data_IF_214550587422
#
_entry.id   IF_214550587422
#
_cell.length_a   1.000
_cell.length_b   1.000
_cell.length_c   1.000
_cell.angle_alpha   90.00
_cell.angle_beta   90.00
_cell.angle_gamma   90.00
#
_symmetry.space_group_name_H-M   'P 1'
#
loop_
_entity.id
_entity.type
_entity.pdbx_description
1 polymer ?
#
# COMPACT_ATOMS: atom_id res chain seq x y z
N UNK A 1 6.64 35.21 3.03
CA UNK A 1 5.40 34.01 3.17
C UNK A 1 4.81 33.69 2.69
N UNK A 2 5.45 32.58 2.06
CA UNK A 2 4.33 31.14 0.85
C UNK A 2 5.46 30.22 0.88
N UNK A 3 4.87 29.02 1.27
CA UNK A 3 5.36 27.95 0.92
C UNK A 3 4.35 26.63 2.30
N UNK A 4 2.71 26.64 2.38
CA UNK A 4 2.37 25.78 3.25
C UNK A 4 1.06 24.93 2.56
N UNK A 5 0.56 25.72 1.37
CA UNK A 5 -0.59 25.41 0.46
C UNK A 5 -0.64 24.29 -0.71
N UNK A 6 1.02 24.15 -1.07
CA UNK A 6 1.05 22.91 -2.36
C UNK A 6 1.02 21.90 -1.46
N UNK A 7 1.06 22.04 -0.36
CA UNK A 7 1.62 19.98 0.53
C UNK A 7 0.49 19.83 0.62
N UNK A 8 -0.67 19.97 1.26
CA UNK A 8 -1.82 19.39 1.13
C UNK A 8 -2.88 19.26 0.02
N UNK A 9 -2.15 20.11 -1.23
CA UNK A 9 -3.15 19.81 -2.41
C UNK A 9 -2.36 18.55 -3.11
N UNK A 10 -1.26 18.76 -2.95
CA UNK A 10 -0.73 17.19 -3.44
C UNK A 10 -0.99 16.15 -3.12
N UNK A 11 -1.16 15.85 -1.46
CA UNK A 11 -1.42 14.90 -0.82
C UNK A 11 -2.81 14.66 -1.35
N UNK A 12 -3.62 15.50 -1.19
CA UNK A 12 -5.22 14.82 -1.66
C UNK A 12 -5.32 14.25 -3.01
N UNK A 13 -4.09 15.17 -4.17
CA UNK A 13 -4.21 14.60 -5.21
C UNK A 13 -3.52 13.24 -5.30
N UNK A 14 -2.76 12.69 -4.75
CA UNK A 14 -2.48 11.67 -4.86
C UNK A 14 -3.41 10.51 -3.88
N UNK A 15 -3.85 10.69 -2.84
CA UNK A 15 -4.93 9.98 -2.31
C UNK A 15 -6.34 9.82 -3.42
N UNK A 16 -6.52 10.38 -4.36
CA UNK A 16 -7.37 10.50 -5.52
C UNK A 16 -7.13 9.40 -6.47
N UNK A 17 -5.94 10.10 -7.08
CA UNK A 17 -5.39 9.05 -7.69
C UNK A 17 -4.57 7.49 -7.29
N UNK A 18 -4.62 7.32 -6.18
CA UNK A 18 -4.30 5.86 -5.30
C UNK A 18 -5.40 4.84 -5.34
N UNK A 19 -6.58 5.88 -4.97
CA UNK A 19 -8.36 5.42 -5.25
C UNK A 19 -8.21 5.06 -6.69
N UNK A 20 -7.90 5.85 -7.49
CA UNK A 20 -7.63 5.30 -9.33
C UNK A 20 -7.32 4.08 -9.54
N UNK A 21 -5.93 4.15 -9.12
CA UNK A 21 -4.81 2.95 -9.23
C UNK A 21 -5.39 1.79 -8.46
N UNK A 22 -6.06 1.50 -7.49
CA UNK A 22 -6.85 0.44 -6.67
C UNK A 22 -7.89 0.17 -7.46
N UNK A 23 -8.49 1.13 -7.88
CA UNK A 23 -9.95 1.03 -9.22
C UNK A 23 -9.73 0.15 -9.89
N UNK A 24 -8.49 0.47 -10.51
CA UNK A 24 -7.78 0.26 -12.03
C UNK A 24 -7.06 -1.11 -12.23
N UNK A 25 -6.92 -1.85 -10.89
CA UNK A 25 -5.72 -2.81 -10.66
C UNK A 25 -4.22 -2.68 -10.93
N UNK A 26 -3.53 -1.44 -11.19
CA UNK A 26 -2.21 -1.07 -11.45
C UNK A 26 -1.28 -1.07 -10.68
N UNK A 27 -1.05 -2.44 -10.18
CA UNK A 27 -0.50 -2.81 -8.69
C UNK A 27 0.74 -2.77 -9.21
N UNK A 28 1.53 -2.98 -10.42
CA UNK A 28 2.55 -2.94 -10.73
C UNK A 28 3.02 -1.37 -11.25
N UNK A 29 2.45 -0.45 -11.66
CA UNK A 29 2.98 1.20 -11.28
C UNK A 29 2.83 1.42 -10.37
N UNK A 30 2.00 0.69 -9.07
CA UNK A 30 2.01 1.21 -8.26
C UNK A 30 3.13 1.03 -7.35
N UNK A 31 3.91 -0.36 -6.95
CA UNK A 31 4.73 -0.67 -6.98
C UNK A 31 6.42 0.39 -7.30
N UNK A 32 5.93 0.33 -8.52
CA UNK A 32 7.22 1.20 -9.44
C UNK A 32 7.37 2.87 -8.87
N UNK A 33 6.04 3.80 -8.39
CA UNK A 33 6.21 4.60 -7.61
C UNK A 33 6.34 4.72 -6.12
N UNK A 34 6.86 4.15 -5.57
CA UNK A 34 7.56 3.44 -4.33
C UNK A 34 8.94 4.36 -4.05
N UNK A 35 9.75 4.94 -4.87
CA UNK A 35 10.97 5.46 -4.72
C UNK A 35 10.18 6.90 -4.56
N UNK A 36 9.18 7.63 -5.39
CA UNK A 36 8.92 8.47 -5.19
C UNK A 36 8.18 9.12 -4.17
N UNK A 37 7.05 7.92 -3.81
CA UNK A 37 6.34 8.14 -2.43
C UNK A 37 7.31 8.44 -1.47
N UNK A 38 8.41 7.57 -1.41
CA UNK A 38 9.53 7.87 -0.10
C UNK A 38 10.17 9.29 -0.20
N UNK A 39 10.75 9.88 -1.32
CA UNK A 39 11.07 10.86 -1.79
C UNK A 39 10.38 11.81 -0.86
N UNK A 40 9.12 11.89 -1.42
CA UNK A 40 8.12 13.13 -0.77
C UNK A 40 7.34 12.77 0.90
N UNK A 41 7.76 11.94 1.17
CA UNK A 41 6.96 11.85 2.94
C UNK A 41 5.92 11.12 2.52
N UNK A 42 4.92 10.83 1.68
CA UNK A 42 3.73 9.99 1.63
C UNK A 42 4.01 8.55 1.93
N UNK A 43 5.13 7.90 2.57
CA UNK A 43 5.19 6.92 3.55
C UNK A 43 4.84 7.13 4.87
N UNK A 44 4.21 8.27 5.04
CA UNK A 44 4.16 8.39 6.33
C UNK A 44 2.36 8.15 6.46
N UNK A 45 1.23 8.21 5.75
CA UNK A 45 -0.17 8.12 5.62
C UNK A 45 0.02 6.25 5.26
N UNK A 46 -0.40 5.93 6.62
CA UNK A 46 -1.03 4.35 6.83
C UNK A 46 -1.56 4.03 5.19
N UNK A 47 -2.56 4.81 4.71
CA UNK A 47 -3.51 4.45 3.33
C UNK A 47 -2.50 3.64 2.54
N UNK A 48 -1.49 4.84 2.64
CA UNK A 48 -0.35 4.41 1.31
C UNK A 48 0.02 3.59 1.61
N UNK A 49 0.76 3.33 2.93
CA UNK A 49 1.16 2.13 2.98
C UNK A 49 0.43 1.10 2.83
N UNK A 50 -0.93 1.03 3.50
CA UNK A 50 -1.64 -0.37 2.92
C UNK A 50 -2.06 -0.39 1.13
N UNK A 51 -1.67 0.44 0.57
CA UNK A 51 -2.02 0.45 -0.96
C UNK A 51 -0.52 -0.60 -1.37
N UNK A 52 0.60 0.28 -0.82
CA UNK A 52 1.59 -0.37 -1.13
C UNK A 52 1.59 -1.73 -0.89
N UNK A 53 1.42 -2.05 -0.12
CA UNK A 53 1.55 -3.63 1.00
C UNK A 53 0.74 -4.51 -0.09
N UNK A 54 -0.32 -3.84 0.03
CA UNK A 54 -1.47 -4.77 -0.92
C UNK A 54 -1.20 -4.66 -2.40
N UNK A 55 -0.13 -3.92 -3.13
CA UNK A 55 0.24 -4.01 -4.35
C UNK A 55 1.25 -4.90 -4.36
N UNK A 56 2.41 -5.03 -3.80
CA UNK A 56 3.10 -6.35 -3.25
C UNK A 56 2.38 -7.61 -2.67
N UNK A 57 1.69 -7.57 -2.41
CA UNK A 57 0.68 -9.08 -2.26
C UNK A 57 -0.03 -9.56 -3.46
N UNK A 58 -0.58 -8.88 -4.33
CA UNK A 58 -1.63 -8.56 -5.78
C UNK A 58 0.04 -9.45 -6.24
N UNK A 59 1.05 -8.51 -6.29
CA UNK A 59 2.19 -9.43 -7.36
C UNK A 59 3.09 -10.45 -6.92
N UNK A 60 2.60 -11.04 -5.79
CA UNK A 60 3.17 -12.21 -5.09
C UNK A 60 4.63 -11.94 -4.31
N UNK A 61 4.97 -10.74 -3.94
CA UNK A 61 5.75 -10.37 -3.54
C UNK A 61 5.34 -10.30 -1.82
N UNK A 62 5.14 -11.39 -1.01
CA UNK A 62 4.75 -11.63 0.03
C UNK A 62 5.64 -11.13 1.52
N UNK A 63 6.73 -10.92 1.11
CA UNK A 63 7.68 -10.32 2.14
C UNK A 63 7.56 -8.82 2.64
N UNK A 64 7.97 -8.27 1.02
CA UNK A 64 7.27 -6.48 0.78
C UNK A 64 5.80 -6.28 1.40
N UNK A 65 5.14 -7.50 0.70
CA UNK A 65 3.86 -7.12 1.52
C UNK A 65 3.59 -7.03 2.93
N UNK A 66 3.80 -7.86 3.81
CA UNK A 66 4.07 -8.00 5.35
C UNK A 66 4.68 -6.35 5.80
N UNK A 67 6.01 -6.50 5.23
CA UNK A 67 6.65 -5.02 5.75
C UNK A 67 5.67 -3.95 6.03
N UNK A 68 4.92 -3.98 4.58
CA UNK A 68 4.64 -2.46 4.52
C UNK A 68 3.66 -2.60 5.42
N UNK A 69 2.69 -3.51 5.51
CA UNK A 69 1.35 -3.60 6.21
C UNK A 69 1.40 -3.16 7.95
N UNK A 70 2.67 -4.28 7.92
CA UNK A 70 2.75 -4.21 9.40
C UNK A 70 3.32 -2.67 10.03
N UNK A 71 3.69 -1.89 9.10
CA UNK A 71 3.83 -0.60 9.69
C UNK A 71 2.86 0.37 9.49
N UNK A 72 1.61 -0.10 9.93
CA UNK A 72 0.06 0.13 9.50
C UNK A 72 0.15 1.02 10.95
N UNK A 73 -0.35 1.78 11.52
CA UNK A 73 -0.94 2.31 13.06
C UNK A 73 -2.03 2.42 13.23
N UNK A 74 -3.00 2.83 12.06
CA UNK A 74 -4.28 3.01 12.10
C UNK A 74 -5.32 1.70 12.69
N UNK A 75 -5.87 1.67 13.71
CA UNK A 75 -6.33 0.26 14.33
C UNK A 75 -7.58 -0.92 12.85
N UNK A 76 -8.08 0.72 12.11
CA UNK A 76 -8.94 0.47 11.08
C UNK A 76 -8.45 -0.52 9.85
N UNK A 77 -7.21 -0.20 9.52
CA UNK A 77 -6.42 -0.38 8.44
C UNK A 77 -5.56 -1.32 8.67
N UNK A 78 -5.09 -1.24 9.87
CA UNK A 78 -4.67 -2.58 10.24
C UNK A 78 -5.78 -3.79 10.63
N UNK A 79 -6.81 -4.04 10.72
CA UNK A 79 -7.42 -4.94 10.61
C UNK A 79 -7.70 -5.56 9.25
N UNK A 80 -8.18 -4.51 8.01
CA UNK A 80 -8.05 -5.14 6.94
C UNK A 80 -6.90 -5.97 6.39
N UNK A 81 -5.96 -5.30 6.74
CA UNK A 81 -4.55 -5.82 6.54
C UNK A 81 -4.12 -7.81 7.08
N UNK A 82 -5.20 -7.35 8.12
CA UNK A 82 -5.08 -8.73 8.90
C UNK A 82 -5.45 -10.07 8.09
N UNK A 83 -6.36 -9.41 7.37
CA UNK A 83 -7.06 -10.44 6.37
C UNK A 83 -6.46 -11.13 5.22
N UNK A 84 -5.39 -9.74 4.87
CA UNK A 84 -4.16 -10.10 3.89
C UNK A 84 -3.14 -10.93 4.31
N UNK A 85 -2.84 -10.65 5.95
CA UNK A 85 -2.20 -11.72 6.98
C UNK A 85 -2.16 -13.34 6.29
N UNK A 86 -3.44 -13.73 6.92
CA UNK A 86 -4.10 -15.42 7.14
C UNK A 86 -4.31 -15.31 5.05
N UNK A 87 -4.27 -14.66 4.41
CA UNK A 87 -4.59 -15.13 3.22
C UNK A 87 -3.01 -15.57 2.52
N UNK A 88 -2.11 -15.23 3.07
CA UNK A 88 -0.02 -15.35 2.93
C UNK A 88 0.05 -16.55 3.76
N UNK A 89 -0.52 -16.56 4.67
CA UNK A 89 -0.52 -18.11 5.79
C UNK A 89 -1.23 -19.19 5.12
N UNK A 90 -2.34 -19.03 5.09
CA UNK A 90 -3.20 -20.24 4.30
C UNK A 90 -2.22 -20.21 2.91
N UNK A 91 -1.46 -19.50 1.92
CA UNK A 91 -0.99 -19.86 0.76
C UNK A 91 0.57 -20.62 0.81
N UNK A 92 0.92 -20.39 2.08
CA UNK A 92 2.51 -20.78 2.41
C UNK A 92 2.38 -22.28 3.22
N UNK A 93 0.93 -22.08 3.59
CA UNK A 93 1.01 -23.72 3.86
C UNK A 93 0.47 -24.76 3.31
N UNK A 94 -0.54 -24.27 1.68
CA UNK A 94 -0.88 -25.05 0.93
C UNK A 94 0.26 -24.65 -0.39
N UNK A 95 0.85 -25.71 -0.82
CA UNK A 95 1.82 -25.59 -2.12
C UNK A 95 1.43 -25.43 -3.13
N UNK A 96 -0.32 -25.43 -3.53
CA UNK A 96 -1.00 -25.57 -4.49
C UNK A 96 -2.14 -24.23 -4.67
N UNK A 97 -2.54 -23.49 -3.79
CA UNK A 97 -3.56 -22.32 -3.00
C UNK A 97 -3.16 -21.20 -3.68
N UNK A 98 -2.00 -20.28 -4.75
CA UNK A 98 -2.12 -19.30 -4.84
C UNK A 98 -1.75 -19.50 -6.66
N UNK A 99 -2.76 -19.02 -7.09
CA UNK A 99 -3.05 -19.19 -8.66
C UNK A 99 -4.03 -18.03 -8.45
#
# INVERSE_FOLDING_TARGET
MQLNRRIPDQQEKFRQRLGIDIYTEDYESLVAKLPALKRYGLMEDDHIKYAVGYAYFVNGDYTNAKRYLQSITDAQLFRKASHIFQHIETCQNELFTCY
#
